data_IF_842551912444
#
_entry.id   IF_842551912444
#
_cell.length_a   1.000
_cell.length_b   1.000
_cell.length_c   1.000
_cell.angle_alpha   90.00
_cell.angle_beta   90.00
_cell.angle_gamma   90.00
#
_symmetry.space_group_name_H-M   'P 1'
#
loop_
_entity.id
_entity.type
_entity.pdbx_description
1 polymer ?
#
# COMPACT_ATOMS: atom_id res chain seq x y z
N UNK A 1 60.20 37.71 1.19
CA UNK A 1 60.03 36.77 0.66
C UNK A 1 58.43 36.28 1.45
N UNK A 2 57.58 36.37 0.74
CA UNK A 2 56.35 36.13 1.12
C UNK A 2 55.84 34.97 1.10
N UNK A 3 55.48 33.78 1.94
CA UNK A 3 55.07 32.69 1.40
C UNK A 3 53.55 32.41 1.14
N UNK A 4 53.22 31.78 -0.08
CA UNK A 4 52.10 31.38 -0.76
C UNK A 4 51.26 30.67 -0.44
N UNK A 5 50.61 30.13 0.50
CA UNK A 5 49.53 28.61 1.00
C UNK A 5 48.60 29.46 0.05
N UNK A 6 48.68 27.94 -0.77
CA UNK A 6 47.62 27.37 -1.58
C UNK A 6 46.44 27.15 -0.74
N UNK A 7 45.21 27.49 -0.81
CA UNK A 7 44.05 27.13 -0.19
C UNK A 7 43.62 26.47 -1.15
N UNK A 8 43.44 25.13 -0.99
CA UNK A 8 42.41 23.60 -1.64
C UNK A 8 41.01 23.68 -1.21
N UNK A 9 40.05 24.55 -2.02
CA UNK A 9 38.71 24.62 -1.44
C UNK A 9 38.28 23.51 -2.19
N UNK A 10 38.18 22.32 -1.11
CA UNK A 10 37.36 21.28 -1.96
C UNK A 10 35.35 21.39 -2.01
N UNK A 11 35.16 21.35 -3.36
CA UNK A 11 33.88 21.57 -3.74
C UNK A 11 32.79 20.37 -3.22
N UNK A 12 32.31 20.46 -1.94
CA UNK A 12 31.34 19.47 -2.28
C UNK A 12 30.30 18.98 -3.25
N UNK A 13 30.61 18.12 -4.39
CA UNK A 13 29.31 18.14 -5.33
C UNK A 13 28.12 17.66 -4.49
N UNK A 14 26.99 18.79 -4.19
CA UNK A 14 25.42 18.01 -4.01
C UNK A 14 25.33 17.19 -4.44
N UNK A 15 25.93 15.30 -4.47
CA UNK A 15 24.65 14.71 -5.83
C UNK A 15 23.06 14.97 -5.11
N UNK A 16 22.82 15.64 -5.93
CA UNK A 16 20.93 15.71 -6.01
C UNK A 16 20.60 13.78 -5.82
N UNK A 17 20.05 13.47 -4.62
CA UNK A 17 19.62 12.52 -4.64
C UNK A 17 17.90 12.35 -5.53
N UNK A 18 17.66 11.75 -6.75
CA UNK A 18 16.54 12.13 -6.98
C UNK A 18 15.15 11.18 -5.50
N UNK A 19 14.60 11.80 -4.85
CA UNK A 19 13.75 11.50 -4.19
C UNK A 19 12.82 10.24 -4.50
N UNK A 20 13.20 9.20 -4.05
CA UNK A 20 12.36 8.27 -4.39
C UNK A 20 10.90 8.38 -4.42
N UNK A 21 10.38 8.14 -5.78
CA UNK A 21 8.80 8.36 -6.01
C UNK A 21 8.24 7.56 -4.82
N UNK A 22 6.93 7.91 -4.30
CA UNK A 22 6.48 7.04 -3.70
C UNK A 22 5.50 6.22 -4.45
N UNK A 23 5.53 5.01 -3.74
CA UNK A 23 4.93 4.02 -4.51
C UNK A 23 3.78 3.76 -5.19
N UNK A 24 3.70 3.40 -6.56
CA UNK A 24 2.21 3.65 -7.18
C UNK A 24 2.09 1.62 -7.77
N UNK A 25 0.65 1.65 -7.59
CA UNK A 25 -0.04 0.54 -7.98
C UNK A 25 -1.06 0.74 -9.29
N UNK A 26 -0.54 -0.53 -10.46
CA UNK A 26 -1.70 -0.22 -11.71
C UNK A 26 -1.64 -1.36 -11.92
N UNK A 27 -3.40 -1.79 -12.22
CA UNK A 27 -4.00 -2.84 -11.62
C UNK A 27 -4.04 -3.50 -13.14
N UNK A 28 -4.37 -4.78 -13.50
CA UNK A 28 -4.54 -5.51 -14.96
C UNK A 28 -5.28 -7.11 -14.74
N UNK A 29 -5.84 -7.34 -15.49
CA UNK A 29 -6.73 -8.39 -15.77
C UNK A 29 -8.14 -8.06 -15.66
N UNK A 30 -8.59 -8.79 -14.60
CA UNK A 30 -10.06 -8.63 -13.81
C UNK A 30 -10.36 -7.58 -13.01
N UNK A 31 -8.98 -6.98 -12.37
CA UNK A 31 -8.86 -5.79 -11.54
C UNK A 31 -9.77 -4.44 -12.16
N UNK A 32 -10.16 -4.25 -10.73
CA UNK A 32 -10.75 -2.95 -10.78
C UNK A 32 -11.18 -1.71 -9.54
N UNK A 33 -11.05 -0.97 -10.05
CA UNK A 33 -11.48 0.12 -8.49
C UNK A 33 -13.27 0.22 -7.91
N UNK A 34 -13.17 -0.58 -6.62
CA UNK A 34 -14.75 -0.17 -6.31
C UNK A 34 -14.59 0.72 -5.02
N UNK A 35 -15.06 1.78 -5.35
CA UNK A 35 -15.21 2.40 -3.86
C UNK A 35 -13.66 3.11 -3.97
N UNK A 36 -13.46 2.74 -2.17
CA UNK A 36 -11.82 2.84 -2.07
C UNK A 36 -11.02 1.42 -1.85
N UNK A 37 -11.53 0.43 -2.35
CA UNK A 37 -10.66 -0.78 -2.31
C UNK A 37 -10.46 -0.95 -4.17
N UNK A 38 -9.58 -1.95 -4.56
CA UNK A 38 -9.63 -2.82 -5.47
C UNK A 38 -10.32 -3.94 -5.36
N UNK A 39 -10.70 -4.51 -6.36
CA UNK A 39 -11.43 -5.60 -6.59
C UNK A 39 -10.85 -6.65 -7.49
N UNK A 40 -10.12 -7.68 -7.37
CA UNK A 40 -9.30 -8.24 -8.06
C UNK A 40 -10.39 -10.08 -8.06
N UNK A 41 -10.60 -9.57 -8.98
CA UNK A 41 -11.96 -11.20 -9.37
C UNK A 41 -10.75 -12.11 -10.44
N UNK A 42 -10.88 -13.28 -10.87
CA UNK A 42 -10.52 -14.42 -11.26
C UNK A 42 -11.61 -15.07 -11.41
N UNK A 43 -12.21 -15.22 -12.69
CA UNK A 43 -13.66 -15.81 -13.07
C UNK A 43 -13.09 -16.80 -14.02
N UNK A 44 -13.11 -18.10 -14.32
CA UNK A 44 -13.09 -19.32 -15.12
C UNK A 44 -14.84 -19.97 -15.96
N UNK A 45 -15.66 -19.24 -15.09
CA UNK A 45 -17.17 -19.81 -15.20
C UNK A 45 -17.48 -19.08 -16.67
N UNK A 46 -17.17 -17.73 -17.53
CA UNK A 46 -17.55 -17.33 -18.60
C UNK A 46 -16.61 -18.10 -19.89
N UNK A 47 -16.99 -17.27 -21.12
CA UNK A 47 -16.01 -17.61 -21.78
C UNK A 47 -15.05 -16.74 -22.11
N UNK A 48 -14.70 -15.33 -21.19
CA UNK A 48 -13.85 -14.45 -21.37
C UNK A 48 -12.50 -14.91 -20.85
N UNK A 49 -11.25 -14.87 -20.91
CA UNK A 49 -9.95 -15.20 -20.49
C UNK A 49 -9.53 -13.82 -19.73
N UNK A 50 -10.03 -12.61 -20.04
CA UNK A 50 -9.66 -11.29 -19.42
C UNK A 50 -9.77 -11.03 -17.78
N UNK A 51 -10.84 -11.99 -17.40
CA UNK A 51 -10.84 -11.91 -15.77
C UNK A 51 -10.52 -13.07 -15.39
N UNK A 52 -10.33 -14.29 -15.95
CA UNK A 52 -9.29 -15.75 -15.61
C UNK A 52 -8.51 -15.69 -14.42
N UNK A 53 -7.80 -14.81 -14.02
CA UNK A 53 -6.90 -14.13 -13.15
C UNK A 53 -6.85 -12.14 -13.07
N UNK A 54 -6.46 -11.49 -12.16
CA UNK A 54 -6.12 -10.25 -11.75
C UNK A 54 -5.48 -9.83 -11.11
N UNK A 55 -4.47 -8.41 -10.96
CA UNK A 55 -3.72 -7.94 -9.48
C UNK A 55 -3.37 -6.65 -9.61
N UNK A 56 -2.26 -6.14 -8.94
CA UNK A 56 -2.04 -5.27 -9.31
C UNK A 56 -0.80 -5.10 -9.07
N UNK A 57 0.23 -4.31 -9.90
CA UNK A 57 1.77 -4.39 -10.39
C UNK A 57 2.10 -3.08 -9.47
N UNK A 58 3.15 -3.11 -8.84
CA UNK A 58 3.79 -2.04 -7.86
C UNK A 58 5.30 -1.79 -8.75
N UNK A 59 5.03 -0.58 -8.52
CA UNK A 59 6.26 0.45 -9.45
C UNK A 59 6.96 1.26 -7.91
N UNK A 60 7.82 1.90 -8.32
CA UNK A 60 8.64 3.06 -7.29
C UNK A 60 8.38 2.58 -5.86
N UNK A 61 8.96 0.90 -5.47
CA UNK A 61 8.47 0.46 -4.05
C UNK A 61 9.87 1.09 -3.39
N UNK A 62 11.05 1.54 -4.05
CA UNK A 62 12.31 1.27 -3.84
C UNK A 62 13.22 -0.14 -3.15
N UNK A 63 12.40 -0.92 -3.14
CA UNK A 63 12.77 -2.66 -3.35
C UNK A 63 13.65 -3.12 -4.56
N UNK A 64 15.06 -3.39 -4.40
CA UNK A 64 16.27 -3.95 -5.18
C UNK A 64 16.20 -5.02 -4.54
N UNK A 65 16.48 -5.95 -3.96
CA UNK A 65 16.68 -7.37 -3.67
C UNK A 65 15.51 -7.74 -2.51
N UNK A 66 15.77 -9.03 -2.76
CA UNK A 66 14.56 -9.90 -1.58
C UNK A 66 14.59 -9.51 -0.07
N UNK A 67 16.19 -9.34 0.24
CA UNK A 67 16.79 -8.78 1.87
C UNK A 67 16.38 -7.15 1.71
N UNK A 68 16.39 -5.98 0.80
CA UNK A 68 16.07 -5.26 1.07
C UNK A 68 14.14 -4.62 1.46
N UNK A 69 13.72 -5.76 1.10
CA UNK A 69 12.25 -5.72 1.10
C UNK A 69 12.04 -6.10 2.61
N UNK A 70 11.12 -5.03 3.60
CA UNK A 70 11.39 -4.91 4.74
C UNK A 70 9.71 -4.70 5.33
N UNK A 71 8.62 -4.80 4.61
CA UNK A 71 7.01 -4.23 4.84
C UNK A 71 6.40 -4.96 3.32
N UNK A 72 5.88 -5.86 3.91
CA UNK A 72 4.90 -6.39 2.46
C UNK A 72 3.38 -6.76 3.40
N UNK A 73 2.49 -6.10 3.69
CA UNK A 73 1.12 -6.02 4.04
C UNK A 73 0.30 -5.75 2.74
N UNK A 74 -1.21 -6.40 3.63
CA UNK A 74 -2.49 -5.84 2.74
C UNK A 74 -3.64 -6.08 3.68
N UNK A 75 -4.29 -5.05 3.96
CA UNK A 75 -6.12 -5.99 4.22
C UNK A 75 -6.46 -5.92 3.06
N UNK A 76 -7.44 -7.18 3.50
CA UNK A 76 -8.02 -8.00 2.64
C UNK A 76 -9.07 -8.62 2.91
N UNK A 77 -10.22 -8.97 1.56
CA UNK A 77 -11.25 -9.48 2.59
C UNK A 77 -11.86 -10.18 1.19
N UNK A 78 -11.92 -11.76 1.15
CA UNK A 78 -12.60 -12.60 -0.07
C UNK A 78 -14.07 -12.49 0.35
N UNK A 79 -14.63 -11.93 -0.87
CA UNK A 79 -16.16 -11.31 -0.63
C UNK A 79 -16.54 -12.73 -1.48
N UNK A 80 -16.21 -13.37 -2.39
CA UNK A 80 -16.53 -14.69 -3.39
C UNK A 80 -15.54 -15.50 -3.19
N UNK A 81 -16.33 -16.84 -2.61
CA UNK A 81 -15.89 -18.13 -2.23
C UNK A 81 -14.68 -18.08 -0.89
N UNK A 82 -13.61 -18.03 -1.20
CA UNK A 82 -12.39 -18.23 -0.39
C UNK A 82 -10.75 -17.98 -0.79
N UNK A 83 -9.85 -18.26 0.39
CA UNK A 83 -8.94 -18.62 -0.48
C UNK A 83 -8.61 -20.09 -0.57
N UNK A 84 -7.46 -20.08 -1.56
CA UNK A 84 -7.49 -22.19 -2.30
C UNK A 84 -6.80 -21.51 -3.19
N UNK A 85 -6.03 -22.89 -3.87
CA UNK A 85 -5.00 -22.68 -5.09
C UNK A 85 -3.83 -21.73 -4.88
N UNK A 86 -3.39 -21.60 -3.94
CA UNK A 86 -2.49 -20.52 -4.03
C UNK A 86 -2.93 -19.07 -3.69
N UNK A 87 -4.05 -18.87 -3.70
CA UNK A 87 -4.39 -17.48 -4.06
C UNK A 87 -5.57 -16.65 -2.97
N UNK A 88 -5.70 -15.71 -2.30
CA UNK A 88 -4.46 -14.56 -2.75
C UNK A 88 -3.59 -14.39 -2.19
N UNK A 89 -2.24 -13.93 -3.12
CA UNK A 89 -1.00 -14.15 -3.04
C UNK A 89 -0.01 -12.58 -3.46
N UNK A 90 1.00 -12.41 -2.66
CA UNK A 90 1.45 -11.24 -2.97
C UNK A 90 2.88 -12.01 -4.13
N UNK A 91 3.23 -11.66 -5.45
CA UNK A 91 4.15 -12.05 -6.57
C UNK A 91 5.59 -11.52 -6.55
N UNK A 92 6.44 -11.84 -5.99
CA UNK A 92 7.60 -11.03 -5.85
C UNK A 92 8.43 -11.70 -7.02
N UNK A 93 8.78 -10.61 -8.05
CA UNK A 93 9.52 -11.33 -9.54
C UNK A 93 10.73 -11.52 -9.35
N UNK A 94 11.51 -12.24 -9.67
CA UNK A 94 12.89 -12.62 -9.91
C UNK A 94 13.34 -12.77 -11.53
N UNK A 95 12.67 -11.82 -12.47
CA UNK A 95 13.22 -11.88 -14.07
C UNK A 95 11.44 -13.03 -14.11
N UNK A 96 11.62 -14.08 -14.80
CA UNK A 96 10.90 -14.67 -15.19
C UNK A 96 10.57 -16.01 -13.91
N UNK A 97 10.83 -15.92 -13.11
CA UNK A 97 10.69 -16.72 -12.22
C UNK A 97 10.01 -16.13 -10.50
N UNK A 98 9.31 -16.57 -9.84
CA UNK A 98 8.59 -15.84 -8.57
C UNK A 98 8.62 -16.65 -7.64
N UNK A 99 8.87 -15.93 -5.97
CA UNK A 99 8.91 -15.94 -4.75
C UNK A 99 7.03 -15.87 -4.70
N UNK A 100 6.06 -16.75 -4.37
CA UNK A 100 4.83 -16.50 -3.71
C UNK A 100 4.86 -16.55 -2.04
N UNK A 101 4.03 -15.20 -1.98
CA UNK A 101 3.45 -14.85 -0.28
C UNK A 101 2.26 -15.20 -0.10
N UNK A 102 1.65 -16.22 0.32
CA UNK A 102 0.66 -16.20 0.77
C UNK A 102 -0.60 -15.33 1.24
N UNK A 103 -1.43 -15.52 0.99
CA UNK A 103 -2.28 -14.70 1.88
C UNK A 103 -3.29 -15.55 2.76
N UNK A 104 -3.92 -15.34 3.73
CA UNK A 104 -4.93 -16.49 4.60
C UNK A 104 -4.08 -17.07 5.86
N UNK A 105 -5.00 -18.29 6.25
CA UNK A 105 -4.57 -19.19 7.13
C UNK A 105 -3.56 -19.91 7.03
N UNK A 106 -2.27 -19.99 7.85
CA UNK A 106 -1.18 -21.04 7.75
C UNK A 106 -1.69 -22.11 8.26
N UNK A 107 -1.17 -23.39 7.78
CA UNK A 107 0.02 -23.23 6.27
C UNK A 107 -0.83 -23.97 5.68
N UNK A 108 -2.25 -23.75 4.92
CA UNK A 108 -2.81 -24.46 3.92
C UNK A 108 -3.09 -23.08 2.86
N UNK A 109 -3.32 -22.55 3.66
CA UNK A 109 -3.09 -20.99 3.10
C UNK A 109 -4.99 -21.38 2.28
N UNK A 110 -6.11 -21.71 3.28
CA UNK A 110 -7.38 -21.82 2.60
C UNK A 110 -8.37 -21.48 4.34
N UNK A 111 -9.77 -21.83 3.53
CA UNK A 111 -10.47 -21.57 4.75
C UNK A 111 -10.77 -20.26 5.33
N UNK A 112 -10.40 -19.07 4.22
CA UNK A 112 -10.75 -17.50 4.86
C UNK A 112 -11.74 -17.11 5.11
N UNK A 113 -12.13 -16.19 6.31
CA UNK A 113 -13.20 -15.75 6.45
C UNK A 113 -13.69 -15.02 5.60
N UNK A 114 -14.81 -15.62 4.81
CA UNK A 114 -15.57 -14.90 3.75
C UNK A 114 -16.17 -13.43 4.23
N UNK A 115 -16.19 -12.24 4.01
CA UNK A 115 -17.02 -11.13 3.73
C UNK A 115 -16.10 -10.00 5.16
N UNK A 116 -14.93 -10.28 5.60
CA UNK A 116 -14.46 -10.10 6.81
C UNK A 116 -12.75 -9.67 6.31
N UNK A 117 -12.60 -8.03 6.75
CA UNK A 117 -12.08 -7.34 6.12
C UNK A 117 -10.45 -7.88 7.36
N UNK A 118 -9.36 -8.49 6.95
CA UNK A 118 -8.12 -8.89 7.58
C UNK A 118 -7.37 -7.75 7.17
N UNK A 119 -6.56 -7.71 8.15
CA UNK A 119 -4.97 -7.43 8.08
C UNK A 119 -4.21 -8.32 8.09
N UNK A 120 -3.54 -8.56 6.95
CA UNK A 120 -2.32 -9.95 6.99
C UNK A 120 -1.26 -9.85 7.91
N UNK A 121 -1.08 -8.34 8.36
CA UNK A 121 0.00 -7.87 9.31
C UNK A 121 1.33 -8.02 8.34
N UNK A 122 2.60 -8.05 8.56
CA UNK A 122 3.30 -7.52 8.03
C UNK A 122 4.20 -9.24 7.51
N UNK A 123 4.04 -9.50 6.62
CA UNK A 123 4.62 -11.07 6.18
C UNK A 123 5.87 -10.96 5.92
N UNK A 124 7.12 -10.07 6.12
CA UNK A 124 8.37 -10.19 6.00
C UNK A 124 8.65 -10.44 7.14
N UNK A 125 9.45 -11.19 7.22
CA UNK A 125 10.15 -11.94 8.68
C UNK A 125 9.20 -12.55 9.56
N UNK A 126 7.71 -13.26 8.86
CA UNK A 126 7.23 -13.72 9.38
C UNK A 126 7.42 -15.47 10.00
N UNK A 127 6.96 -16.33 10.77
CA UNK A 127 7.52 -17.48 10.80
C UNK A 127 6.54 -18.35 10.36
N UNK A 128 5.30 -18.09 10.03
CA UNK A 128 4.10 -18.79 9.26
C UNK A 128 4.68 -20.16 8.65
N UNK A 129 4.19 -21.13 8.62
CA UNK A 129 4.64 -22.25 8.32
C UNK A 129 4.23 -22.33 6.34
N UNK A 130 4.88 -22.73 5.60
CA UNK A 130 4.36 -22.41 4.44
C UNK A 130 4.05 -21.50 3.43
N UNK A 131 4.35 -20.08 4.29
CA UNK A 131 3.77 -18.73 3.65
C UNK A 131 4.85 -18.27 2.57
N UNK A 132 5.74 -19.34 2.37
CA UNK A 132 6.45 -18.61 1.19
C UNK A 132 6.96 -19.76 -0.14
N UNK A 133 6.24 -19.44 -0.97
CA UNK A 133 6.72 -20.81 -2.17
C UNK A 133 7.76 -20.29 -2.92
N UNK A 134 8.97 -21.14 -2.37
CA UNK A 134 10.00 -20.83 -3.78
C UNK A 134 10.41 -21.86 -4.86
N UNK A 135 9.13 -22.77 -4.98
CA UNK A 135 9.31 -23.64 -6.01
C UNK A 135 9.57 -23.22 -7.81
N UNK A 136 9.45 -22.10 -7.95
CA UNK A 136 9.80 -21.68 -8.83
C UNK A 136 11.48 -20.82 -9.42
N UNK A 137 11.68 -21.28 -8.01
CA UNK A 137 13.21 -20.69 -8.37
C UNK A 137 14.07 -21.97 -7.93
N UNK A 138 13.36 -23.10 -6.77
CA UNK A 138 14.08 -24.00 -6.17
C UNK A 138 13.27 -25.30 -6.45
N UNK A 139 12.83 -26.09 -7.35
CA UNK A 139 11.79 -27.48 -7.48
C UNK A 139 11.90 -27.86 -6.13
N UNK A 140 10.83 -28.10 -5.14
CA UNK A 140 10.16 -29.11 -3.98
C UNK A 140 10.47 -27.87 -3.15
N UNK A 141 10.58 -26.83 -2.97
CA UNK A 141 10.45 -25.38 -2.09
C UNK A 141 8.77 -24.82 -1.94
N UNK A 142 7.97 -25.63 -2.33
CA UNK A 142 6.80 -25.36 -2.30
C UNK A 142 6.25 -24.34 -1.16
N UNK A 143 6.45 -25.19 0.19
CA UNK A 143 6.69 -24.87 1.85
C UNK A 143 7.64 -24.55 2.07
N UNK A 144 8.06 -22.89 2.22
CA UNK A 144 9.06 -22.63 2.93
C UNK A 144 9.08 -21.65 3.73
N UNK A 145 10.23 -21.44 5.10
CA UNK A 145 9.99 -20.28 5.92
C UNK A 145 10.74 -18.87 5.21
N UNK A 146 10.24 -17.90 6.01
CA UNK A 146 11.30 -16.52 5.63
C UNK A 146 12.52 -16.66 5.71
N UNK A 147 12.86 -17.89 7.17
CA UNK A 147 14.88 -17.61 6.33
C UNK A 147 15.40 -18.47 5.67
N UNK A 148 14.71 -19.85 5.52
CA UNK A 148 14.86 -20.08 4.11
C UNK A 148 14.48 -19.54 2.89
N UNK A 149 13.98 -19.05 2.75
CA UNK A 149 13.43 -17.90 1.11
C UNK A 149 15.03 -16.66 1.16
N UNK A 150 14.89 -16.31 2.69
CA UNK A 150 16.05 -15.31 2.50
C UNK A 150 17.46 -15.86 2.31
N UNK A 151 17.85 -16.99 2.74
CA UNK A 151 18.89 -17.85 2.60
C UNK A 151 18.95 -18.00 0.87
N UNK A 152 17.76 -18.51 0.14
CA UNK A 152 17.93 -18.58 -1.27
C UNK A 152 17.21 -17.51 -1.82
N UNK A 153 17.09 -16.44 -1.68
CA UNK A 153 17.10 -15.42 -2.86
C UNK A 153 17.34 -14.21 -2.18
N UNK A 154 17.74 -14.20 -0.61
CA UNK A 154 18.13 -12.61 -0.22
C UNK A 154 18.79 -11.60 -1.42
N UNK A 155 20.01 -11.95 -1.66
CA UNK A 155 21.01 -10.74 -2.42
C UNK A 155 20.06 -10.77 -4.28
N UNK A 156 19.32 -11.60 -4.66
CA UNK A 156 18.21 -11.41 -5.71
C UNK A 156 17.93 -10.17 -6.16
N UNK A 157 18.04 -9.60 -7.19
CA UNK A 157 17.59 -8.50 -7.65
C UNK A 157 15.73 -8.41 -7.99
N UNK A 158 15.25 -8.20 -7.23
CA UNK A 158 14.07 -7.94 -7.37
C UNK A 158 13.54 -6.97 -8.63
N UNK A 159 12.63 -7.65 -9.71
CA UNK A 159 12.28 -7.18 -10.86
C UNK A 159 10.81 -6.20 -10.99
N UNK A 160 10.11 -6.96 -9.77
CA UNK A 160 8.51 -6.26 -9.69
C UNK A 160 7.97 -7.00 -8.25
N UNK A 161 7.03 -6.49 -7.51
CA UNK A 161 6.25 -6.88 -6.74
C UNK A 161 4.68 -6.51 -7.75
N UNK A 162 3.87 -7.87 -7.38
CA UNK A 162 2.60 -7.97 -7.53
C UNK A 162 1.47 -8.64 -6.26
N UNK A 163 0.05 -8.33 -6.07
CA UNK A 163 -0.70 -8.69 -5.69
C UNK A 163 -1.80 -9.82 -6.49
N UNK A 164 -1.72 -10.37 -6.32
CA UNK A 164 -2.71 -11.73 -7.61
C UNK A 164 -3.77 -12.30 -7.07
N UNK A 165 -4.55 -12.57 -7.40
CA UNK A 165 -6.22 -13.62 -7.76
C UNK A 165 -6.11 -14.22 -8.61
N UNK A 166 -5.93 -15.77 -8.46
CA UNK A 166 -5.62 -16.43 -9.71
C UNK A 166 -6.70 -17.67 -9.64
N UNK A 167 -7.11 -17.96 -8.55
CA UNK A 167 -7.58 -19.22 -8.01
C UNK A 167 -9.08 -19.60 -8.29
N UNK A 168 -9.95 -19.18 -9.30
CA UNK A 168 -11.23 -19.70 -9.57
C UNK A 168 -11.28 -20.98 -9.77
N UNK A 169 -10.01 -21.57 -10.72
CA UNK A 169 -9.98 -23.33 -10.74
C UNK A 169 -10.12 -23.86 -9.78
N UNK A 170 -9.73 -23.28 -8.34
CA UNK A 170 -9.57 -24.16 -7.29
C UNK A 170 -11.20 -24.17 -6.73
N UNK A 171 -12.72 -23.24 -6.85
CA UNK A 171 -13.58 -23.27 -6.51
C UNK A 171 -14.59 -23.76 -7.33
N UNK A 172 -15.49 -24.24 -7.17
CA UNK A 172 -17.15 -25.18 -7.53
C UNK A 172 -17.34 -24.36 -8.67
N UNK A 173 -17.81 -23.06 -8.80
CA UNK A 173 -18.31 -22.44 -9.39
C UNK A 173 -17.53 -21.79 -10.27
N UNK A 174 -16.27 -22.02 -10.14
CA UNK A 174 -15.01 -21.15 -11.05
C UNK A 174 -14.39 -19.69 -11.01
N UNK A 175 -15.49 -19.44 -9.59
CA UNK A 175 -14.99 -18.00 -9.37
C UNK A 175 -14.07 -17.87 -7.90
N UNK A 176 -13.63 -16.39 -7.89
CA UNK A 176 -12.86 -16.25 -6.58
C UNK A 176 -12.53 -14.31 -6.59
N UNK A 177 -13.10 -13.89 -5.55
CA UNK A 177 -13.28 -12.13 -5.63
C UNK A 177 -12.64 -12.27 -4.28
N UNK A 178 -11.80 -11.10 -4.54
CA UNK A 178 -11.25 -10.61 -2.92
C UNK A 178 -11.01 -9.08 -3.64
N UNK A 179 -11.06 -8.46 -2.09
CA UNK A 179 -11.01 -6.82 -1.94
C UNK A 179 -9.94 -6.40 -1.76
N UNK A 180 -9.23 -5.87 -1.85
CA UNK A 180 -8.08 -5.41 -1.11
C UNK A 180 -7.64 -3.37 -1.01
N UNK A 181 -6.89 -3.20 0.10
CA UNK A 181 -6.63 -2.16 0.32
C UNK A 181 -5.79 -1.35 1.45
N UNK A 182 -5.01 -0.11 1.84
CA UNK A 182 -4.18 -0.65 2.99
C UNK A 182 -2.53 -1.46 2.12
N UNK A 183 -2.40 -1.85 1.37
CA UNK A 183 -1.00 -2.40 0.50
C UNK A 183 0.11 -1.52 1.35
N UNK A 184 1.10 -2.14 1.97
CA UNK A 184 1.85 -1.40 1.97
C UNK A 184 3.06 -2.59 1.88
N UNK A 185 4.23 -1.52 1.29
CA UNK A 185 5.52 -1.77 0.45
C UNK A 185 6.30 -1.16 1.08
N UNK A 186 7.27 -1.86 2.04
CA UNK A 186 8.95 -0.91 2.56
C UNK A 186 8.20 0.52 2.98
N UNK A 187 7.20 0.99 3.73
CA UNK A 187 6.75 2.29 4.54
C UNK A 187 6.16 2.76 3.52
N UNK A 188 5.66 2.28 2.36
CA UNK A 188 4.82 3.48 1.32
C UNK A 188 3.50 2.67 1.12
N UNK A 189 2.36 3.17 1.62
CA UNK A 189 0.92 2.62 1.38
C UNK A 189 0.63 3.10 0.17
N UNK A 190 0.18 2.36 -0.75
CA UNK A 190 -1.02 2.24 -2.28
C UNK A 190 -2.20 1.59 -1.99
N UNK A 191 -3.33 2.33 -2.27
CA UNK A 191 -4.28 2.12 -1.89
C UNK A 191 -5.36 1.91 -0.72
N UNK A 192 -5.32 3.08 0.47
CA UNK A 192 -5.11 3.14 1.54
C UNK A 192 -6.91 2.98 1.71
N UNK A 193 -7.70 1.70 3.09
CA UNK A 193 -8.65 2.37 3.06
C UNK A 193 -8.98 2.91 3.85
N UNK A 194 -10.60 3.38 3.89
CA UNK A 194 -11.50 4.89 3.66
C UNK A 194 -11.32 4.49 5.40
N UNK A 195 -11.85 5.19 6.68
CA UNK A 195 -12.76 4.43 7.63
C UNK A 195 -11.81 4.39 9.34
N UNK A 196 -10.44 4.40 9.05
CA UNK A 196 -9.80 3.51 10.16
C UNK A 196 -9.72 4.48 11.87
N UNK A 197 -10.11 4.15 13.02
CA UNK A 197 -9.65 4.93 14.20
C UNK A 197 -8.42 4.51 14.69
N UNK A 198 -7.10 5.36 14.50
CA UNK A 198 -5.81 4.93 14.65
C UNK A 198 -5.41 5.46 14.19
N UNK A 199 -5.24 5.79 12.66
CA UNK A 199 -4.63 6.81 12.30
C UNK A 199 -5.04 8.36 12.76
N UNK A 200 -4.33 8.19 13.60
CA UNK A 200 -3.35 9.89 14.04
C UNK A 200 -3.46 10.73 12.98
N UNK A 201 -3.96 11.88 12.32
CA UNK A 201 -3.41 11.87 11.32
C UNK A 201 -2.09 12.21 10.58
N UNK A 202 -1.59 11.19 10.21
CA UNK A 202 0.04 11.90 9.86
C UNK A 202 0.58 13.42 10.18
N UNK A 203 1.61 13.77 10.24
CA UNK A 203 1.67 15.20 10.65
C UNK A 203 2.29 15.12 8.80
N UNK A 204 1.44 15.18 7.78
CA UNK A 204 1.63 15.54 6.43
C UNK A 204 2.18 16.55 6.49
N UNK A 205 3.74 17.01 6.03
CA UNK A 205 4.19 17.74 5.83
C UNK A 205 4.02 18.02 3.99
N UNK A 206 3.23 19.05 3.56
CA UNK A 206 2.93 19.06 1.83
C UNK A 206 1.13 19.11 1.66
N UNK A 207 0.77 19.11 2.01
CA UNK A 207 -0.94 19.46 1.72
C UNK A 207 -0.62 20.61 2.08
N UNK A 208 -1.40 21.44 1.09
CA UNK A 208 -1.41 22.83 0.99
C UNK A 208 -2.26 23.42 2.38
N UNK A 209 -1.95 24.25 3.40
CA UNK A 209 -2.80 24.63 4.24
C UNK A 209 -3.52 25.59 4.44
N UNK A 210 -4.87 26.16 4.26
CA UNK A 210 -5.64 27.30 4.35
C UNK A 210 -5.80 27.80 5.79
N UNK A 211 -6.29 28.92 5.76
CA UNK A 211 -6.60 29.18 6.81
C UNK A 211 -8.62 29.56 6.39
N UNK A 212 -8.76 29.19 7.46
CA UNK A 212 -10.72 29.51 7.84
C UNK A 212 -10.45 30.29 9.18
N UNK A 213 -11.93 30.56 9.08
CA UNK A 213 -12.09 31.17 10.32
C UNK A 213 -13.61 30.37 11.07
N UNK A 214 -13.10 30.13 12.03
CA UNK A 214 -14.24 29.11 12.92
C UNK A 214 -14.43 29.54 14.27
N UNK A 215 -16.41 30.08 14.26
CA UNK A 215 -16.42 30.79 15.26
C UNK A 215 -15.57 31.91 16.33
N UNK A 216 -15.27 32.61 15.55
CA UNK A 216 -14.01 33.65 15.81
C UNK A 216 -12.45 33.47 16.12
N UNK A 217 -12.39 32.18 15.84
CA UNK A 217 -10.85 31.43 15.71
C UNK A 217 -9.68 31.11 14.52
N UNK A 218 -9.10 31.97 13.72
CA UNK A 218 -8.40 31.56 12.96
C UNK A 218 -7.64 30.08 12.94
N UNK A 219 -8.29 29.19 12.25
CA UNK A 219 -7.36 28.12 12.24
C UNK A 219 -6.63 27.62 11.09
N UNK A 220 -6.13 26.87 11.16
CA UNK A 220 -5.39 26.37 9.49
C UNK A 220 -5.65 24.66 9.14
N UNK A 221 -6.22 24.44 8.39
CA UNK A 221 -6.83 23.05 7.57
C UNK A 221 -6.11 22.78 6.71
N UNK A 222 -6.14 21.79 6.09
CA UNK A 222 -5.88 20.99 4.81
C UNK A 222 -6.59 21.46 3.64
N UNK A 223 -6.51 21.72 2.44
CA UNK A 223 -7.52 22.40 1.23
C UNK A 223 -8.80 21.29 1.42
N UNK A 224 -8.27 19.72 1.37
CA UNK A 224 -9.72 18.62 1.32
C UNK A 224 -10.71 19.15 2.41
N UNK A 225 -10.08 19.66 3.39
CA UNK A 225 -11.31 19.65 4.47
C UNK A 225 -11.66 20.71 4.40
N UNK A 226 -11.62 21.33 3.80
CA UNK A 226 -12.09 23.35 3.25
C UNK A 226 -13.89 22.94 3.02
N UNK A 227 -13.94 22.30 2.22
CA UNK A 227 -15.94 22.28 2.03
C UNK A 227 -16.26 21.35 3.09
N UNK A 228 -15.71 20.84 4.25
CA UNK A 228 -16.28 20.29 5.45
C UNK A 228 -16.50 21.36 6.29
N UNK A 229 -15.52 22.42 6.65
CA UNK A 229 -15.26 23.47 7.21
C UNK A 229 -16.71 24.06 6.68
N UNK A 230 -16.89 24.83 5.60
CA UNK A 230 -17.14 25.91 4.95
C UNK A 230 -19.41 25.59 5.36
N UNK A 231 -18.98 23.77 5.24
CA UNK A 231 -20.60 23.23 5.07
C UNK A 231 -20.82 23.33 6.66
N UNK A 232 -19.90 23.58 7.95
CA UNK A 232 -20.68 23.82 9.02
C UNK A 232 -20.23 25.15 9.34
N UNK A 233 -20.56 25.97 8.68
CA UNK A 233 -20.28 27.22 8.70
C UNK A 233 -19.13 28.54 8.43
N UNK A 234 -18.11 28.01 8.76
CA UNK A 234 -16.48 28.22 8.91
C UNK A 234 -16.79 28.35 7.78
N UNK A 235 -15.73 30.26 7.35
CA UNK A 235 -15.29 30.98 6.69
C UNK A 235 -14.17 31.09 6.07
N UNK A 236 -13.81 31.37 4.67
CA UNK A 236 -12.39 31.35 3.93
C UNK A 236 -11.64 32.38 4.77
N UNK A 237 -10.50 32.21 4.46
CA UNK A 237 -9.38 33.32 5.13
C UNK A 237 -9.35 33.68 6.66
N UNK A 238 -8.46 34.37 7.77
CA UNK A 238 -8.56 34.37 9.04
C UNK A 238 -9.20 35.16 9.21
N UNK A 239 -9.84 35.28 10.54
CA UNK A 239 -11.01 36.07 11.06
C UNK A 239 -10.47 37.38 11.35
N UNK A 240 -11.69 38.58 11.07
CA UNK A 240 -11.56 39.72 10.87
C UNK A 240 -11.28 40.35 12.95
N UNK A 241 -10.41 40.75 13.08
CA UNK A 241 -10.57 40.97 14.16
C UNK A 241 -11.44 42.68 14.60
N UNK A 242 -12.57 42.54 14.73
CA UNK A 242 -13.84 43.47 14.49
C UNK A 242 -14.89 43.34 14.56
N UNK A 243 -15.51 41.80 15.52
CA UNK A 243 -17.09 41.74 16.03
C UNK A 243 -16.72 41.25 17.57
N UNK A 244 -16.23 41.93 18.25
CA UNK A 244 -16.05 42.27 19.54
C UNK A 244 -15.88 43.82 20.25
N UNK A 245 -16.88 44.91 19.38
CA UNK A 245 -17.21 45.64 20.63
C UNK A 245 -18.40 46.53 20.67
N UNK A 246 -18.89 46.71 21.74
CA UNK A 246 -20.22 47.41 22.14
C UNK A 246 -21.74 47.01 21.63
N UNK A 247 -22.15 46.39 22.25
CA UNK A 247 -23.62 46.41 22.49
C UNK A 247 -23.53 47.17 24.18
N UNK A 248 -23.43 48.36 24.66
CA UNK A 248 -23.58 48.65 25.87
C UNK A 248 -25.05 50.10 25.27
N UNK A 249 -25.72 49.89 26.13
CA UNK A 249 -27.28 51.09 26.73
C UNK A 249 -27.63 52.19 26.14
N UNK A 250 -28.49 52.03 25.65
CA UNK A 250 -29.46 53.42 25.42
C UNK A 250 -30.97 53.12 25.44
N UNK A 251 -31.08 53.43 27.07
CA UNK A 251 -32.70 53.65 27.37
C UNK A 251 -31.93 54.08 28.79
#
# INVERSE_FOLDING_TARGET
>A
MKRFMALCGALAALAIVPGAGAASGSLFGGASMQGNQVSLVSNLADTSTANDFSGISFTDTGVTTFSSLSELATRFNVTDDGCGGGSPRFQINFGSKNVFVYLGPSPNFTGCTPNTLLDSGNLIGNNDACRFDTSQIQAGTQCNTYAGTLALVGSMSVTGIQLVVDSGWFFADKEQTVNVCDIRINGSTVFPCQGQPGQKPGKGKGRKKVKLCHHGHTITVGEPAVKAHLKHGDTMGACQKSQHAKKKGHK
#
